data_IF_968666906249
#
_entry.id   IF_968666906249
#
_cell.length_a   1.000
_cell.length_b   1.000
_cell.length_c   1.000
_cell.angle_alpha   90.00
_cell.angle_beta   90.00
_cell.angle_gamma   90.00
#
_symmetry.space_group_name_H-M   'P 1'
#
loop_
_entity.id
_entity.type
_entity.pdbx_description
1 polymer ?
#
# COMPACT_ATOMS: atom_id res chain seq x y z
N UNK A 1 32.51 0.57 -18.69
CA UNK A 1 31.50 -0.02 -17.82
C UNK A 1 29.84 0.57 -18.85
N UNK A 2 29.73 -0.19 -20.04
CA UNK A 2 28.34 -0.12 -20.64
C UNK A 2 27.13 0.27 -19.72
N UNK A 3 26.80 1.28 -19.99
CA UNK A 3 25.69 1.91 -19.54
C UNK A 3 24.43 1.31 -19.23
N UNK A 4 23.71 0.59 -18.51
CA UNK A 4 22.64 -0.92 -18.68
C UNK A 4 21.14 0.06 -18.68
N UNK A 5 20.90 -0.06 -20.39
CA UNK A 5 19.30 0.95 -20.43
C UNK A 5 18.52 1.03 -19.58
N UNK A 6 18.17 -0.31 -18.60
CA UNK A 6 17.27 -0.68 -17.49
C UNK A 6 17.33 0.74 -16.38
N UNK A 7 18.43 0.97 -16.10
CA UNK A 7 18.78 2.23 -15.41
C UNK A 7 18.99 3.56 -15.81
N UNK A 8 18.64 3.45 -17.15
CA UNK A 8 18.43 4.75 -18.03
C UNK A 8 17.14 5.53 -18.08
N UNK A 9 16.90 6.48 -17.69
CA UNK A 9 15.99 7.34 -17.67
C UNK A 9 15.09 7.24 -19.05
N UNK A 10 13.69 7.21 -19.67
CA UNK A 10 13.09 7.12 -20.66
C UNK A 10 13.58 6.17 -21.89
N UNK A 11 14.35 5.15 -21.40
CA UNK A 11 14.40 4.18 -22.74
C UNK A 11 13.28 3.15 -22.32
N UNK A 12 13.16 2.21 -22.97
CA UNK A 12 11.84 1.25 -22.85
C UNK A 12 12.23 0.26 -22.30
N UNK A 13 13.60 -0.20 -21.85
CA UNK A 13 13.93 -1.25 -21.12
C UNK A 13 13.81 -0.44 -19.59
N UNK A 14 13.85 0.58 -19.22
CA UNK A 14 13.16 1.35 -18.36
C UNK A 14 11.71 1.11 -18.01
N UNK A 15 11.01 1.66 -19.00
CA UNK A 15 9.72 2.04 -18.98
C UNK A 15 9.01 0.70 -18.33
N UNK A 16 9.73 -0.34 -19.40
CA UNK A 16 9.17 -2.15 -19.02
C UNK A 16 9.60 -2.52 -17.41
N UNK A 17 11.05 -1.71 -17.08
CA UNK A 17 11.55 -2.52 -15.68
C UNK A 17 10.57 -1.98 -14.63
N UNK A 18 10.30 -0.24 -14.70
CA UNK A 18 9.38 0.36 -13.93
C UNK A 18 8.22 0.10 -13.58
N UNK A 19 7.42 -0.63 -14.75
CA UNK A 19 6.10 -1.52 -14.63
C UNK A 19 6.12 -2.66 -13.93
N UNK A 20 7.41 -3.34 -14.21
CA UNK A 20 7.31 -4.75 -13.76
C UNK A 20 7.53 -4.24 -12.18
N UNK A 21 8.39 -3.62 -11.34
CA UNK A 21 8.81 -3.32 -10.66
C UNK A 21 7.66 -2.99 -9.25
N UNK A 22 6.55 -2.04 -9.99
CA UNK A 22 5.42 -1.47 -9.77
C UNK A 22 4.27 -2.35 -9.43
N UNK A 23 4.24 -3.62 -10.55
CA UNK A 23 3.54 -4.59 -10.29
C UNK A 23 3.78 -5.57 -8.86
N UNK A 24 4.98 -6.01 -8.47
CA UNK A 24 5.92 -6.63 -7.72
C UNK A 24 5.63 -6.15 -6.55
N UNK A 25 5.68 -4.71 -6.10
CA UNK A 25 5.91 -3.86 -5.20
C UNK A 25 4.17 -3.92 -4.82
N UNK A 26 2.82 -3.75 -5.87
CA UNK A 26 1.33 -3.95 -5.30
C UNK A 26 1.30 -5.51 -5.07
N UNK A 27 1.68 -6.51 -5.75
CA UNK A 27 1.91 -7.81 -5.23
C UNK A 27 2.12 -8.18 -3.94
N UNK A 28 3.70 -7.44 -3.11
CA UNK A 28 3.70 -7.91 -2.06
C UNK A 28 2.94 -7.35 -0.91
N UNK A 29 2.79 -6.13 -1.06
CA UNK A 29 1.82 -5.42 -0.76
C UNK A 29 0.29 -6.07 -0.44
N UNK A 30 -0.29 -6.67 -0.92
CA UNK A 30 -1.56 -7.50 -1.01
C UNK A 30 -2.41 -7.70 0.34
N UNK A 31 -1.21 -7.64 1.07
CA UNK A 31 -1.61 -9.00 2.85
C UNK A 31 -1.71 -7.70 3.67
N UNK A 32 -1.80 -6.22 3.54
CA UNK A 32 -1.74 -5.04 4.48
C UNK A 32 -3.06 -5.08 5.24
N UNK A 33 -4.53 -5.50 4.65
CA UNK A 33 -5.64 -5.42 5.46
C UNK A 33 -5.17 -6.28 6.45
N UNK A 34 -5.86 -5.15 7.65
CA UNK A 34 -6.06 -5.89 9.28
C UNK A 34 -7.26 -6.46 9.54
N UNK A 35 -7.13 -7.28 9.96
CA UNK A 35 -8.68 -8.42 10.44
C UNK A 35 -9.98 -7.11 10.51
N UNK A 36 -9.51 -5.89 11.98
CA UNK A 36 -10.53 -4.54 12.11
C UNK A 36 -10.67 -3.97 11.12
N UNK A 37 -9.48 -3.77 9.92
CA UNK A 37 -9.39 -2.73 9.03
C UNK A 37 -8.31 -1.41 9.18
N UNK A 38 -8.23 -1.09 7.95
CA UNK A 38 -7.13 -0.30 8.17
C UNK A 38 -5.69 -0.77 7.32
N UNK A 39 -4.49 -0.56 7.89
CA UNK A 39 -3.59 -0.94 7.45
C UNK A 39 -2.42 -1.81 8.97
N UNK A 40 -2.13 -3.42 8.41
CA UNK A 40 -1.33 -4.01 9.37
C UNK A 40 0.28 -3.76 9.09
N UNK A 41 1.31 -4.06 10.13
CA UNK A 41 2.52 -3.93 9.52
C UNK A 41 2.95 -5.45 8.72
N UNK A 42 3.68 -5.33 7.25
CA UNK A 42 4.24 -6.24 6.78
C UNK A 42 5.66 -7.05 7.27
N UNK A 43 5.68 -8.18 7.30
CA UNK A 43 6.99 -8.84 7.50
C UNK A 43 7.63 -8.87 6.02
N UNK A 44 8.89 -9.47 6.29
CA UNK A 44 9.50 -9.61 4.70
C UNK A 44 9.06 -10.39 4.25
N UNK A 45 8.07 -11.04 4.28
CA UNK A 45 7.74 -12.08 3.30
C UNK A 45 5.88 -12.18 3.09
N UNK A 46 5.63 -10.77 3.25
CA UNK A 46 4.03 -10.13 2.74
C UNK A 46 3.12 -10.82 3.91
N UNK A 47 3.68 -11.29 4.82
CA UNK A 47 2.06 -11.72 6.39
C UNK A 47 2.31 -10.64 7.23
N UNK A 48 1.03 -10.50 8.08
CA UNK A 48 0.92 -9.33 8.80
C UNK A 48 1.72 -9.99 9.70
N UNK A 49 2.42 -9.04 10.87
CA UNK A 49 3.26 -8.95 12.16
C UNK A 49 2.23 -8.39 13.14
N UNK A 50 1.72 -9.20 13.94
CA UNK A 50 0.84 -9.25 15.23
C UNK A 50 1.54 -8.56 16.33
N UNK A 51 2.64 -7.91 15.93
CA UNK A 51 3.34 -7.60 17.61
C UNK A 51 2.93 -5.81 17.17
N UNK A 52 2.56 -5.69 16.04
CA UNK A 52 2.28 -4.38 15.80
C UNK A 52 1.06 -4.22 15.80
N UNK A 53 0.39 -2.79 16.21
CA UNK A 53 -1.15 -2.27 16.09
C UNK A 53 -1.31 -1.73 14.66
N UNK A 54 -2.35 -1.24 14.25
CA UNK A 54 -2.93 -0.20 12.99
C UNK A 54 -2.53 1.06 13.44
N UNK A 55 -1.60 1.33 12.35
CA UNK A 55 -0.92 2.90 12.37
C UNK A 55 -1.59 3.60 10.98
N UNK A 56 -2.25 4.88 11.37
CA UNK A 56 -2.96 5.58 10.77
C UNK A 56 -1.69 6.31 9.20
N UNK A 57 -0.54 6.16 9.50
CA UNK A 57 0.50 6.67 8.29
C UNK A 57 0.76 5.72 7.45
N UNK A 58 0.52 4.38 7.99
CA UNK A 58 0.44 3.02 7.19
C UNK A 58 -0.41 3.18 6.10
N UNK A 59 -2.02 3.15 6.91
CA UNK A 59 -3.18 2.91 6.14
C UNK A 59 -3.61 4.23 5.59
N UNK A 60 -3.03 5.26 6.12
CA UNK A 60 -3.13 6.44 5.10
C UNK A 60 -2.14 5.95 3.53
N UNK A 61 -1.16 5.39 3.88
CA UNK A 61 -0.15 5.42 2.80
C UNK A 61 -0.55 3.87 1.86
N UNK A 62 -1.33 3.19 2.38
CA UNK A 62 -1.75 2.20 1.82
C UNK A 62 -3.17 2.51 0.83
N UNK A 63 -4.01 3.36 1.27
CA UNK A 63 -5.06 3.96 0.32
C UNK A 63 -4.53 4.55 -0.79
N UNK A 64 -3.68 5.76 -0.90
CA UNK A 64 -2.53 6.28 -2.04
C UNK A 64 -2.16 5.33 -2.46
N UNK A 65 -1.62 4.14 -2.19
CA UNK A 65 -0.80 3.25 -3.31
C UNK A 65 -1.94 2.55 -3.90
N UNK A 66 -2.87 2.02 -3.13
CA UNK A 66 -3.79 1.25 -3.77
C UNK A 66 -4.70 1.83 -4.70
N UNK A 67 -5.11 3.38 -4.35
CA UNK A 67 -5.65 4.28 -5.36
C UNK A 67 -4.93 4.38 -6.52
N UNK A 68 -3.71 4.21 -6.04
CA UNK A 68 -2.92 4.37 -7.86
C UNK A 68 -2.94 2.78 -8.30
N UNK A 69 -2.89 2.04 -7.71
CA UNK A 69 -3.02 0.75 -8.24
C UNK A 69 -4.28 0.80 -9.11
N UNK A 70 -5.18 0.95 -8.59
CA UNK A 70 -6.91 1.02 -9.29
C UNK A 70 -6.66 1.92 -10.72
N UNK A 71 -5.87 3.07 -10.37
CA UNK A 71 -5.68 3.83 -11.90
C UNK A 71 -4.85 3.14 -13.09
N UNK A 72 -4.12 2.15 -12.22
CA UNK A 72 -3.15 1.64 -13.39
C UNK A 72 -4.08 0.18 -13.82
N UNK A 73 -5.16 -0.07 -13.16
CA UNK A 73 -5.51 -1.25 -13.90
C UNK A 73 -5.29 -2.73 -12.87
N UNK A 74 -4.48 -2.37 -11.67
CA UNK A 74 -4.08 -3.92 -11.32
C UNK A 74 -5.54 -4.27 -10.31
N UNK A 75 -5.60 -5.43 -11.02
CA UNK A 75 -7.09 -6.03 -9.85
C UNK A 75 -6.94 -6.32 -9.08
N UNK A 76 -8.07 -6.02 -8.01
CA UNK A 76 -8.01 -6.42 -6.81
C UNK A 76 -8.33 -4.99 -5.89
N UNK A 77 -7.01 -3.55 -6.62
CA UNK A 77 -6.74 -2.85 -6.46
C UNK A 77 -7.58 -1.62 -5.30
N UNK A 78 -9.15 -1.25 -6.00
CA UNK A 78 -9.79 -0.81 -5.46
C UNK A 78 -10.36 -1.40 -4.21
N UNK A 79 -10.91 -2.68 -4.22
CA UNK A 79 -10.87 -3.39 -3.09
C UNK A 79 -10.17 -3.32 -1.48
N UNK A 80 -8.84 -3.03 -1.84
CA UNK A 80 -8.13 -3.05 -0.95
C UNK A 80 -7.98 -0.98 -0.72
N UNK A 81 -8.00 -0.66 -1.47
CA UNK A 81 -8.09 0.86 -1.29
C UNK A 81 -8.97 1.17 -0.48
N UNK A 82 -10.32 0.13 -0.51
CA UNK A 82 -11.27 0.35 0.49
C UNK A 82 -11.29 0.05 1.47
N UNK A 83 -10.58 -1.02 1.98
CA UNK A 83 -10.10 -2.00 3.14
C UNK A 83 -9.07 -0.92 3.81
N UNK A 84 -8.48 0.24 3.59
CA UNK A 84 -7.55 0.84 4.09
C UNK A 84 -8.54 2.12 4.38
N UNK A 85 -9.02 2.42 3.71
CA UNK A 85 -10.36 3.52 4.14
C UNK A 85 -11.22 3.45 4.82
N UNK A 86 -11.96 1.70 5.22
CA UNK A 86 -12.35 1.22 5.95
C UNK A 86 -11.75 1.48 7.75
N UNK A 87 -10.89 1.32 7.31
CA UNK A 87 -9.38 1.45 9.13
C UNK A 87 -9.55 3.59 9.30
N UNK A 88 -9.47 4.15 8.05
CA UNK A 88 -9.22 5.92 8.18
C UNK A 88 -10.42 6.33 8.68
N UNK A 89 -11.74 5.51 8.04
CA UNK A 89 -13.18 6.37 8.69
C UNK A 89 -13.67 5.11 9.66
N UNK A 90 -13.14 4.39 10.06
CA UNK A 90 -13.19 3.44 11.20
C UNK A 90 -12.72 3.53 12.59
N UNK A 91 -11.74 2.43 12.73
CA UNK A 91 -11.14 2.63 13.85
C UNK A 91 -9.88 3.27 14.61
N UNK A 92 -9.47 3.86 12.81
CA UNK A 92 -8.41 5.17 13.56
C UNK A 92 -9.01 6.44 13.44
N UNK A 93 -10.50 6.88 13.27
CA UNK A 93 -10.95 8.37 13.46
C UNK A 93 -11.54 8.05 14.75
N UNK A 94 -11.12 9.50 15.56
CA UNK A 94 -11.52 10.09 16.55
C UNK A 94 -12.52 10.49 16.92
N UNK A 95 -13.83 10.04 16.78
CA UNK A 95 -14.99 10.63 17.08
C UNK A 95 -15.69 11.66 18.12
N UNK A 96 -14.48 11.28 19.11
CA UNK A 96 -15.11 12.82 19.79
C UNK A 96 -13.99 13.46 19.79
N UNK A 97 -12.33 14.29 19.21
CA UNK A 97 -11.84 14.75 19.30
C UNK A 97 -11.58 15.53 17.83
N UNK A 98 -12.31 14.32 16.55
CA UNK A 98 -11.72 14.64 15.40
C UNK A 98 -10.36 14.01 14.75
N UNK A 99 -10.24 13.78 13.56
CA UNK A 99 -8.80 13.44 12.99
C UNK A 99 -8.49 11.88 13.12
N UNK A 100 -7.50 11.62 13.41
CA UNK A 100 -6.81 10.39 13.81
C UNK A 100 -5.91 10.17 14.87
N UNK A 101 -6.02 8.53 15.18
CA UNK A 101 -5.89 8.25 16.49
C UNK A 101 -4.08 8.09 15.92
N UNK A 102 -2.89 7.79 16.13
CA UNK A 102 -1.53 7.46 15.77
C UNK A 102 -1.58 5.89 15.28
N UNK A 103 -2.05 5.39 16.42
CA UNK A 103 -1.88 3.56 16.39
C UNK A 103 -3.43 3.25 17.14
N UNK A 104 -3.89 2.36 16.65
CA UNK A 104 -4.67 1.38 17.76
C UNK A 104 -4.61 -0.10 17.62
#
# INVERSE_FOLDING_TARGET
MTNNPRYTLGTEANRIFMASETYELLKFGKGFPAPNGGSGWLNADGTLDPSHGVETWITSRMAHVYSIGAMLGYLGAGELADAALKGLTGILHDDEHGGWYPQV
#
